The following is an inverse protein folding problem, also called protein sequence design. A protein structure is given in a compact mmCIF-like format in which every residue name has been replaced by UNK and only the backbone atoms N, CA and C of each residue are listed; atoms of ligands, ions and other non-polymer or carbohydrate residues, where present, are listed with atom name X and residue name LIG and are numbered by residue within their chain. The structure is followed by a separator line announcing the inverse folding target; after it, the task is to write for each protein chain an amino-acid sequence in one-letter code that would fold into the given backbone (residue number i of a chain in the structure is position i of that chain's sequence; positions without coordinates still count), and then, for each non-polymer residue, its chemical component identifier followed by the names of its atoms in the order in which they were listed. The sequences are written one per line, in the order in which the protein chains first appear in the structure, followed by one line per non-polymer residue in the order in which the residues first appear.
data_IF_964627216717
#
_entry.id   IF_964627216717
#
_cell.length_a   1.000
_cell.length_b   1.000
_cell.length_c   1.000
_cell.angle_alpha   90.00
_cell.angle_beta   90.00
_cell.angle_gamma   90.00
#
_symmetry.space_group_name_H-M   'P 1'
#
loop_
_entity.id
_entity.type
_entity.pdbx_description
1 polymer ?
#
# COMPACT_ATOMS: atom_id res chain seq x y z
N UNK A 1 17.63 18.85 -54.13
CA UNK A 1 16.23 19.05 -53.64
C UNK A 1 16.03 18.33 -51.95
N UNK A 2 15.15 19.27 -51.01
CA UNK A 2 14.18 19.78 -50.91
C UNK A 2 12.86 18.72 -50.68
N UNK A 3 12.41 18.22 -49.62
CA UNK A 3 11.69 19.17 -48.37
C UNK A 3 11.50 18.35 -46.96
N UNK A 4 11.85 18.27 -45.68
CA UNK A 4 10.90 19.80 -44.88
C UNK A 4 10.20 19.38 -44.29
N UNK A 5 10.10 19.21 -42.83
CA UNK A 5 8.80 19.31 -41.98
C UNK A 5 7.59 18.46 -41.69
N UNK A 6 7.62 17.34 -40.42
CA UNK A 6 6.39 17.71 -39.22
C UNK A 6 6.50 16.25 -38.32
N UNK A 7 6.90 16.74 -37.44
CA UNK A 7 6.28 17.73 -36.32
C UNK A 7 6.01 16.94 -35.11
N UNK A 8 7.02 17.10 -34.19
CA UNK A 8 6.87 16.59 -32.87
C UNK A 8 5.64 16.82 -31.65
N UNK A 9 4.89 15.84 -31.42
CA UNK A 9 3.87 15.66 -30.93
C UNK A 9 4.60 14.98 -29.61
N UNK A 10 4.87 15.69 -28.78
CA UNK A 10 4.83 15.42 -27.48
C UNK A 10 3.93 15.76 -26.68
N UNK A 11 3.00 14.52 -26.43
CA UNK A 11 2.02 14.55 -25.30
C UNK A 11 2.56 14.73 -23.86
N UNK A 12 2.79 15.68 -23.54
CA UNK A 12 2.99 16.21 -22.22
C UNK A 12 1.68 16.09 -21.05
N UNK A 13 1.58 14.55 -21.05
CA UNK A 13 0.90 14.10 -20.17
C UNK A 13 1.10 14.37 -18.70
N UNK A 14 1.64 15.48 -17.77
CA UNK A 14 2.06 15.25 -16.84
C UNK A 14 0.51 15.75 -15.86
N UNK A 15 -0.27 14.27 -15.75
CA UNK A 15 -1.17 14.21 -14.67
C UNK A 15 0.00 14.33 -13.33
N UNK A 16 -0.17 15.70 -12.49
CA UNK A 16 0.21 15.17 -11.55
C UNK A 16 -0.78 14.97 -10.24
N UNK A 17 -0.54 13.72 -10.27
CA UNK A 17 -0.68 12.76 -8.91
C UNK A 17 0.01 13.21 -7.93
N UNK A 18 -0.94 13.20 -6.60
CA UNK A 18 -0.14 13.83 -4.92
C UNK A 18 1.06 12.50 -5.58
N UNK A 19 2.36 13.11 -4.60
CA UNK A 19 3.57 12.13 -5.23
C UNK A 19 3.08 10.74 -4.64
N UNK A 20 3.29 9.92 -5.40
CA UNK A 20 3.43 8.55 -5.17
C UNK A 20 4.70 8.55 -5.19
N UNK A 21 5.08 8.13 -4.34
CA UNK A 21 6.30 7.54 -3.96
C UNK A 21 6.63 6.77 -5.16
N UNK A 22 8.18 7.07 -6.14
CA UNK A 22 8.15 6.33 -6.88
C UNK A 22 9.48 5.65 -6.12
N UNK A 23 9.35 4.79 -4.91
CA UNK A 23 9.96 4.04 -4.51
C UNK A 23 9.84 2.58 -5.08
N UNK A 24 10.83 2.05 -6.29
CA UNK A 24 10.47 0.47 -6.74
C UNK A 24 9.54 -0.01 -5.80
N UNK A 25 8.36 -0.79 -5.70
CA UNK A 25 7.87 -1.60 -4.77
C UNK A 25 8.37 -2.79 -5.01
N UNK A 26 9.08 -3.35 -3.93
CA UNK A 26 9.49 -4.44 -3.94
C UNK A 26 9.29 -5.69 -3.72
N UNK A 27 7.94 -5.40 -4.34
CA UNK A 27 6.62 -6.42 -4.13
C UNK A 27 5.77 -6.25 -5.17
N UNK A 28 4.99 -7.20 -5.39
CA UNK A 28 3.67 -7.15 -6.46
C UNK A 28 2.52 -6.62 -6.15
N UNK A 29 2.20 -5.88 -5.89
CA UNK A 29 1.19 -5.04 -5.35
C UNK A 29 -0.30 -5.50 -6.17
N UNK A 30 0.08 -6.01 -7.54
CA UNK A 30 -0.66 -6.82 -8.15
C UNK A 30 -1.20 -8.29 -7.56
N UNK A 31 -0.43 -8.73 -7.24
CA UNK A 31 -0.37 -10.02 -6.16
C UNK A 31 -1.08 -9.96 -5.12
N UNK A 32 -1.25 -8.61 -4.09
CA UNK A 32 -2.03 -9.02 -3.26
C UNK A 32 -3.59 -8.33 -3.58
N UNK A 33 -3.70 -7.56 -4.96
CA UNK A 33 -5.00 -7.61 -5.70
C UNK A 33 -5.81 -8.68 -5.89
N UNK A 34 -4.58 -9.54 -6.87
CA UNK A 34 -5.65 -10.91 -7.47
C UNK A 34 -5.94 -11.95 -5.97
N UNK A 35 -4.66 -12.30 -5.40
CA UNK A 35 -5.20 -13.07 -3.47
C UNK A 35 -6.25 -12.30 -3.01
N UNK A 36 -6.36 -11.49 -2.56
CA UNK A 36 -7.71 -10.57 -2.21
C UNK A 36 -9.00 -10.48 -3.29
N UNK A 37 -8.88 -10.92 -4.55
CA UNK A 37 -10.24 -10.99 -5.30
C UNK A 37 -10.77 -12.35 -5.44
N UNK A 38 -10.16 -13.07 -4.92
CA UNK A 38 -10.28 -14.88 -4.44
C UNK A 38 -11.16 -15.07 -3.15
N UNK A 39 -10.39 -15.27 -2.28
CA UNK A 39 -10.40 -15.57 -0.87
C UNK A 39 -10.22 -14.84 0.19
N UNK A 40 -10.25 -14.65 1.38
CA UNK A 40 -9.98 -13.62 2.37
C UNK A 40 -8.61 -14.48 3.08
N UNK A 41 -8.85 -15.63 3.18
CA UNK A 41 -7.29 -16.55 3.85
C UNK A 41 -5.91 -16.23 2.52
N UNK A 42 -6.53 -16.37 1.42
CA UNK A 42 -5.15 -16.13 0.54
C UNK A 42 -4.62 -14.95 -0.06
N UNK A 43 -5.28 -13.21 0.58
CA UNK A 43 -5.51 -12.40 0.92
C UNK A 43 -4.38 -12.23 2.15
N UNK A 44 -4.49 -12.78 3.27
CA UNK A 44 -4.16 -12.87 4.29
C UNK A 44 -2.66 -13.27 4.11
N UNK A 45 -2.56 -14.25 3.80
CA UNK A 45 -1.37 -15.08 3.39
C UNK A 45 -0.30 -14.97 2.53
N UNK A 46 -0.46 -13.96 1.61
CA UNK A 46 0.01 -13.20 0.85
C UNK A 46 0.65 -11.90 1.65
N UNK A 47 -0.17 -11.39 2.27
CA UNK A 47 0.27 -10.36 2.79
C UNK A 47 1.60 -10.26 3.76
N UNK A 48 1.25 -11.42 4.81
CA UNK A 48 2.00 -11.91 5.91
C UNK A 48 3.23 -12.26 4.69
N UNK A 49 3.22 -13.16 4.14
CA UNK A 49 4.69 -13.28 3.16
C UNK A 49 5.56 -12.20 2.71
N UNK A 50 4.69 -11.57 2.02
CA UNK A 50 5.55 -10.05 1.28
C UNK A 50 5.72 -9.32 2.84
N UNK A 51 5.14 -9.21 4.05
CA UNK A 51 5.76 -8.63 5.04
C UNK A 51 7.09 -9.08 5.31
N UNK A 52 7.09 -10.69 5.44
CA UNK A 52 8.22 -10.92 5.85
C UNK A 52 9.39 -11.57 5.01
N UNK A 53 9.06 -11.11 3.63
CA UNK A 53 9.99 -10.74 2.85
C UNK A 53 10.81 -9.33 2.93
N UNK A 54 9.86 -8.66 3.04
CA UNK A 54 10.52 -7.36 3.46
C UNK A 54 11.47 -7.30 4.82
N UNK A 55 10.93 -7.80 5.77
CA UNK A 55 12.12 -8.26 7.31
C UNK A 55 13.04 -8.53 6.36
N UNK A 56 13.34 -9.65 5.91
CA UNK A 56 13.80 -10.55 5.47
C UNK A 56 15.36 -10.01 4.52
N UNK A 57 14.77 -8.87 3.98
CA UNK A 57 15.60 -8.24 3.06
C UNK A 57 16.85 -6.93 4.03
N UNK A 58 16.41 -7.17 5.00
CA UNK A 58 17.35 -6.28 6.11
C UNK A 58 17.67 -4.75 5.78
N UNK A 59 15.85 -4.17 5.50
CA UNK A 59 16.16 -2.79 4.69
C UNK A 59 16.93 -1.67 6.00
N UNK A 60 16.64 -0.58 5.74
CA UNK A 60 16.77 0.52 6.76
C UNK A 60 15.04 0.37 7.03
N UNK A 61 15.42 1.34 8.54
CA UNK A 61 13.71 0.82 8.91
C UNK A 61 13.33 1.94 8.23
N UNK A 62 13.09 3.27 7.63
CA UNK A 62 12.88 4.10 6.77
C UNK A 62 12.01 3.95 5.68
N UNK A 63 13.15 2.69 4.85
CA UNK A 63 12.60 2.13 3.94
C UNK A 63 11.64 0.95 3.90
N UNK A 64 11.61 0.40 5.21
CA UNK A 64 11.00 -0.71 5.71
C UNK A 64 10.02 -0.40 5.61
N UNK A 65 9.38 0.46 6.69
CA UNK A 65 8.28 1.38 7.32
C UNK A 65 7.53 2.08 5.93
N UNK A 66 8.36 2.51 5.13
CA UNK A 66 8.30 3.04 3.65
C UNK A 66 7.37 1.64 2.69
N UNK A 67 7.84 0.55 2.69
CA UNK A 67 7.20 -0.59 2.16
C UNK A 67 6.37 -1.19 2.71
N UNK A 68 6.16 -1.21 4.20
CA UNK A 68 4.92 -1.63 4.51
C UNK A 68 3.47 -0.51 4.35
N UNK A 69 3.97 0.63 4.59
CA UNK A 69 2.87 1.87 4.28
C UNK A 69 2.56 1.40 2.94
N UNK A 70 3.32 1.25 2.04
CA UNK A 70 3.01 0.84 0.42
C UNK A 70 1.94 -0.76 0.64
N UNK A 71 2.09 -2.16 1.40
CA UNK A 71 1.62 -2.79 1.83
C UNK A 71 0.34 -2.67 2.29
N UNK A 72 0.37 -1.59 2.95
CA UNK A 72 -1.24 -1.19 3.77
C UNK A 72 -1.99 -0.75 2.80
N UNK A 73 -1.58 -0.34 2.08
CA UNK A 73 -2.49 0.77 1.46
C UNK A 73 -3.07 0.15 -0.06
N UNK A 74 -2.33 -1.07 -0.51
CA UNK A 74 -2.29 -1.91 -1.61
C UNK A 74 -3.48 -3.27 -0.98
N UNK A 75 -3.43 -3.50 0.29
CA UNK A 75 -4.42 -4.48 0.98
C UNK A 75 -5.88 -3.55 1.48
N UNK A 76 -5.64 -2.24 1.71
CA UNK A 76 -7.27 -1.45 1.56
C UNK A 76 -7.68 -1.23 0.41
N UNK A 77 -6.89 -1.20 -0.47
CA UNK A 77 -7.36 -1.02 -2.61
C UNK A 77 -7.94 -1.89 -2.26
N UNK A 78 -7.12 -3.35 -2.45
CA UNK A 78 -8.28 -4.70 -2.34
C UNK A 78 -9.29 -4.19 -1.78
N UNK A 79 -9.32 -3.93 -0.45
CA UNK A 79 -10.43 -4.04 0.14
C UNK A 79 -11.85 -3.23 -0.25
N UNK A 80 -11.53 -2.05 -1.09
CA UNK A 80 -12.16 -1.28 -1.61
C UNK A 80 -12.94 -1.99 -2.88
N UNK A 81 -11.81 -2.64 -3.46
CA UNK A 81 -12.32 -3.25 -4.71
C UNK A 81 -13.43 -4.29 -4.94
N UNK A 82 -13.42 -4.81 -3.30
CA UNK A 82 -14.05 -6.05 -2.54
C UNK A 82 -14.27 -6.27 -1.41
N UNK A 83 -15.21 -5.52 -0.72
CA UNK A 83 -15.52 -5.54 0.44
C UNK A 83 -16.97 -6.99 1.36
N UNK A 84 -16.27 -7.79 1.11
CA UNK A 84 -16.85 -8.69 1.42
C UNK A 84 -16.79 -8.58 3.31
N UNK A 85 -16.98 -9.36 4.15
CA UNK A 85 -16.63 -9.60 5.25
C UNK A 85 -15.51 -10.73 5.64
N UNK A 86 -15.03 -11.22 4.44
CA UNK A 86 -14.00 -12.41 4.78
C UNK A 86 -12.74 -11.21 3.98
N UNK A 87 -13.30 -10.64 3.19
CA UNK A 87 -12.11 -9.44 2.67
C UNK A 87 -11.20 -8.43 3.94
N UNK A 88 -13.03 -8.02 4.69
CA UNK A 88 -12.36 -7.09 5.65
C UNK A 88 -11.75 -7.90 6.70
N UNK A 89 -12.14 -8.85 7.09
CA UNK A 89 -11.60 -9.56 8.14
C UNK A 89 -9.78 -9.82 8.34
N UNK A 90 -9.26 -10.13 7.03
CA UNK A 90 -8.55 -10.97 6.16
C UNK A 90 -7.37 -9.41 6.01
N UNK A 91 -7.91 -8.22 5.36
CA UNK A 91 -7.00 -7.20 4.99
C UNK A 91 -7.48 -6.87 6.54
N UNK A 92 -8.07 -6.85 7.70
CA UNK A 92 -7.74 -6.17 9.03
C UNK A 92 -6.46 -6.54 9.28
N UNK A 93 -6.44 -8.32 10.04
CA UNK A 93 -5.81 -9.19 10.31
C UNK A 93 -4.20 -8.62 9.67
N UNK A 94 -4.19 -8.68 7.95
CA UNK A 94 -3.07 -8.39 7.12
C UNK A 94 -2.64 -6.61 7.81
N UNK A 95 -3.39 -5.73 8.43
CA UNK A 95 -2.93 -4.26 8.72
C UNK A 95 -2.25 -4.62 9.77
N UNK A 96 -2.60 -5.74 11.07
CA UNK A 96 -2.18 -5.70 12.46
C UNK A 96 -0.72 -6.63 11.94
N UNK A 97 -0.43 -6.88 11.47
CA UNK A 97 1.13 -7.96 10.69
C UNK A 97 1.82 -7.22 10.08
N UNK A 98 1.26 -6.44 9.78
CA UNK A 98 1.96 -4.94 8.71
C UNK A 98 2.33 -3.90 10.29
N UNK A 99 1.59 -3.59 11.19
CA UNK A 99 1.83 -2.78 12.05
C UNK A 99 2.68 -3.44 13.38
N UNK A 100 2.88 -5.06 13.28
CA UNK A 100 3.89 -5.86 14.11
C UNK A 100 5.10 -5.94 13.68
N UNK A 101 5.34 -5.38 12.53
CA UNK A 101 6.55 -5.49 11.49
C UNK A 101 7.27 -4.37 11.46
N UNK A 102 6.48 -2.68 11.59
CA UNK A 102 7.02 -1.41 11.85
C UNK A 102 7.67 -0.94 12.74
N UNK A 103 8.69 -0.56 12.46
CA UNK A 103 9.39 -0.13 13.38
C UNK A 103 9.55 1.09 14.01
N UNK A 104 8.48 1.79 13.53
CA UNK A 104 7.75 3.02 13.99
C UNK A 104 6.41 3.13 14.35
N UNK A 105 6.60 3.69 16.19
CA UNK A 105 5.52 3.20 16.84
C UNK A 105 4.25 4.23 16.73
N UNK A 106 4.15 5.44 15.55
CA UNK A 106 3.44 6.19 15.26
C UNK A 106 2.69 5.50 13.87
N UNK A 107 3.56 4.78 13.13
CA UNK A 107 2.79 4.22 11.86
C UNK A 107 2.23 2.58 12.26
N UNK A 108 2.70 1.72 13.63
CA UNK A 108 2.01 0.94 13.75
C UNK A 108 1.06 1.34 14.58
N UNK A 109 0.88 2.44 15.23
CA UNK A 109 -0.51 2.81 16.16
C UNK A 109 -1.68 3.38 14.99
N UNK A 110 -0.51 3.91 13.95
CA UNK A 110 -2.59 4.34 12.91
C UNK A 110 -2.62 3.08 11.99
N UNK A 111 -1.35 1.89 11.75
CA UNK A 111 -1.91 1.07 11.11
C UNK A 111 -3.07 -0.45 11.98
N UNK A 112 -2.60 -0.08 13.53
CA UNK A 112 -3.78 -0.71 14.71
C UNK A 112 -4.82 -0.06 14.03
N UNK A 113 -5.41 1.33 13.98
CA UNK A 113 -6.40 1.74 13.76
C UNK A 113 -7.40 1.87 12.83
N UNK A 114 -6.13 2.11 11.39
CA UNK A 114 -6.52 0.98 10.24
C UNK A 114 -7.47 -0.26 9.95
N UNK A 115 -6.78 -1.09 10.95
CA UNK A 115 -6.88 -2.57 11.00
C UNK A 115 -8.57 -2.50 11.62
N UNK A 116 -8.41 -1.77 12.89
CA UNK A 116 -10.13 -1.57 13.70
C UNK A 116 -10.96 -1.24 13.03
N UNK A 117 -11.00 -0.17 12.15
CA UNK A 117 -11.66 0.71 11.08
C UNK A 117 -12.13 -0.71 10.08
N UNK A 118 -11.31 -0.90 9.20
CA UNK A 118 -11.23 -1.76 8.34
C UNK A 118 -12.57 -3.37 8.70
N UNK A 119 -11.91 -3.35 9.83
CA UNK A 119 -13.04 -4.79 11.01
C UNK A 119 -14.29 -4.27 11.09
N UNK A 120 -14.32 -2.96 11.40
CA UNK A 120 -15.77 -2.25 11.70
C UNK A 120 -16.69 -1.84 10.14
N UNK A 121 -15.80 -2.34 9.04
CA UNK A 121 -16.22 -2.11 7.74
C UNK A 121 -15.96 -0.82 7.20
N UNK A 122 -15.45 0.27 7.56
CA UNK A 122 -14.87 1.38 7.40
C UNK A 122 -13.49 1.69 6.67
N UNK A 123 -13.62 1.67 5.57
CA UNK A 123 -12.47 1.57 4.54
C UNK A 123 -12.21 3.18 4.70
N UNK A 124 -11.13 3.49 4.79
CA UNK A 124 -11.05 5.45 4.97
C UNK A 124 -10.57 5.12 3.20
N UNK A 125 -10.43 6.64 2.72
CA UNK A 125 -10.13 6.99 2.05
C UNK A 125 -8.54 7.22 1.41
N UNK A 126 -8.09 6.67 0.37
CA UNK A 126 -6.47 6.55 0.05
C UNK A 126 -6.02 7.82 0.72
N UNK A 127 -6.88 9.17 0.84
CA UNK A 127 -6.02 10.31 1.09
C UNK A 127 -5.55 10.67 2.03
N UNK A 128 -6.81 10.32 3.10
CA UNK A 128 -5.84 9.73 4.78
C UNK A 128 -5.59 8.74 5.02
N UNK A 129 -5.64 7.48 4.45
CA UNK A 129 -4.27 6.72 4.58
C UNK A 129 -2.69 7.00 4.28
N UNK A 130 -2.80 8.06 3.43
CA UNK A 130 -1.00 8.54 2.91
C UNK A 130 -1.11 9.88 4.24
N UNK A 131 -1.60 10.33 4.42
CA UNK A 131 -1.36 10.90 5.86
C UNK A 131 -1.02 10.39 6.95
N UNK A 132 -1.50 9.06 7.29
CA UNK A 132 -1.87 8.63 8.65
C UNK A 132 -0.10 7.64 8.73
N UNK A 133 -0.30 7.63 7.44
CA UNK A 133 1.58 6.47 7.57
C UNK A 133 2.86 7.28 6.74
N UNK A 134 2.70 8.29 6.60
CA UNK A 134 3.82 9.50 6.85
C UNK A 134 4.72 9.62 7.30
N UNK A 135 5.53 9.46 7.72
CA UNK A 135 6.52 9.43 8.78
C UNK A 135 6.61 11.38 8.76
N UNK A 136 6.40 11.55 10.41
CA UNK A 136 6.60 12.95 10.75
C UNK A 136 7.93 13.32 10.62
N UNK A 137 7.84 13.98 9.90
CA UNK A 137 9.12 14.75 9.36
C UNK A 137 8.81 15.92 9.81
N UNK A 138 9.34 15.90 10.99
CA UNK A 138 8.97 17.40 11.89
C UNK A 138 9.06 17.23 13.65
N UNK A 139 10.38 16.77 14.34
CA UNK A 139 10.69 17.75 15.80
C UNK A 139 11.87 17.66 15.63
#
# INVERSE_FOLDING_TARGET
MKKFLLGTALCLSTVAGPAAYAQTALFDAGAIAAACSGQGASCLSVIAQIVAALQAAGLPADQLNSQLAAVANAALDAARAAPTPEILAAVAAGLETVAAASSDPAQAAALQALASNVAAGDIPNPTAVAQQLEPVSGA
#
